data_IF_826620217212
#
_entry.id   IF_826620217212
#
_cell.length_a   1.000
_cell.length_b   1.000
_cell.length_c   1.000
_cell.angle_alpha   90.00
_cell.angle_beta   90.00
_cell.angle_gamma   90.00
#
_symmetry.space_group_name_H-M   'P 1'
#
loop_
_entity.id
_entity.type
_entity.pdbx_description
1 polymer ?
#
# COMPACT_ATOMS: atom_id res chain seq x y z
N UNK A 1 -44.16 -33.33 7.11
CA UNK A 1 -43.64 -32.73 6.36
C UNK A 1 -43.18 -30.88 6.52
N UNK A 2 -43.36 -30.47 7.33
CA UNK A 2 -43.20 -28.77 7.72
C UNK A 2 -41.70 -28.97 8.37
N UNK A 3 -41.08 -29.55 8.69
CA UNK A 3 -40.01 -30.07 9.67
C UNK A 3 -39.06 -29.68 8.25
N UNK A 4 -38.97 -30.40 7.08
CA UNK A 4 -37.96 -30.29 6.08
C UNK A 4 -38.46 -28.70 5.24
N UNK A 5 -39.46 -28.27 5.14
CA UNK A 5 -39.76 -26.71 5.00
C UNK A 5 -38.56 -26.45 5.80
N UNK A 6 -38.87 -25.81 7.07
CA UNK A 6 -37.69 -25.24 7.93
C UNK A 6 -36.60 -25.61 7.83
N UNK A 7 -35.87 -26.65 7.22
CA UNK A 7 -34.23 -26.71 7.15
C UNK A 7 -34.15 -26.39 5.96
N UNK A 8 -34.94 -26.20 4.97
CA UNK A 8 -34.45 -25.25 3.73
C UNK A 8 -34.42 -23.83 3.90
N UNK A 9 -35.60 -23.45 4.43
CA UNK A 9 -35.72 -22.07 4.86
C UNK A 9 -34.06 -21.50 5.81
N UNK A 10 -33.61 -22.30 6.46
CA UNK A 10 -32.16 -22.05 7.15
C UNK A 10 -31.10 -22.40 6.38
N UNK A 11 -30.98 -23.32 5.48
CA UNK A 11 -29.78 -23.46 4.44
C UNK A 11 -29.97 -22.06 3.61
N UNK A 12 -31.08 -21.62 2.93
CA UNK A 12 -31.57 -20.48 1.92
C UNK A 12 -31.05 -19.09 2.64
N UNK A 13 -31.47 -19.20 4.14
CA UNK A 13 -31.20 -17.46 4.65
C UNK A 13 -29.28 -17.81 5.13
N UNK A 14 -28.53 -19.11 5.18
CA UNK A 14 -27.33 -18.98 5.59
C UNK A 14 -26.24 -18.64 3.88
N UNK A 15 -26.94 -19.52 3.05
CA UNK A 15 -26.25 -19.06 1.70
C UNK A 15 -26.47 -17.45 1.12
N UNK A 16 -27.57 -16.60 1.72
CA UNK A 16 -27.52 -15.04 1.40
C UNK A 16 -26.23 -14.52 1.97
N UNK A 17 -26.70 -14.51 3.02
CA UNK A 17 -24.95 -13.71 3.90
C UNK A 17 -23.83 -14.29 3.43
N UNK A 18 -23.37 -15.06 2.49
CA UNK A 18 -22.33 -15.50 2.13
C UNK A 18 -21.72 -14.01 1.02
N UNK A 19 -22.06 -13.30 0.12
CA UNK A 19 -21.83 -12.54 -1.08
C UNK A 19 -21.16 -11.15 -0.14
N UNK A 20 -21.44 -10.84 1.03
CA UNK A 20 -21.21 -9.08 1.57
C UNK A 20 -19.92 -8.83 1.72
N UNK A 21 -18.61 -9.77 1.34
CA UNK A 21 -17.68 -9.01 0.99
C UNK A 21 -17.46 -8.53 -0.18
N UNK A 22 -17.54 -7.03 -0.11
CA UNK A 22 -16.99 -6.08 -1.20
C UNK A 22 -15.89 -6.67 -1.90
N UNK A 23 -16.02 -6.71 -3.26
CA UNK A 23 -14.67 -6.88 -3.32
C UNK A 23 -13.11 -5.72 -3.15
N UNK A 24 -12.43 -6.04 -2.69
CA UNK A 24 -11.53 -5.25 -2.16
C UNK A 24 -11.06 -4.86 -3.08
N UNK A 25 -10.97 -3.31 -3.21
CA UNK A 25 -9.92 -2.76 -4.57
C UNK A 25 -8.75 -2.42 -4.47
N UNK A 26 -8.25 -2.03 -5.16
CA UNK A 26 -6.65 -1.51 -4.94
C UNK A 26 -6.93 -0.21 -4.37
N UNK A 27 -7.65 0.76 -5.08
CA UNK A 27 -8.47 2.23 -4.44
C UNK A 27 -8.01 2.04 -2.42
N UNK A 28 -9.32 0.85 -1.70
CA UNK A 28 -9.34 0.07 -0.66
C UNK A 28 -8.10 -0.03 0.19
N UNK A 29 -7.22 -1.33 -0.61
CA UNK A 29 -5.64 -1.07 -0.06
C UNK A 29 -5.13 0.04 -0.23
N UNK A 30 -4.79 1.29 -0.86
CA UNK A 30 -4.27 2.35 -0.79
C UNK A 30 -4.11 3.01 0.38
N UNK A 31 -5.99 3.02 0.39
CA UNK A 31 -6.90 4.02 1.64
C UNK A 31 -5.99 3.13 2.73
N UNK A 32 -6.47 2.09 3.33
CA UNK A 32 -6.19 1.44 4.40
C UNK A 32 -4.47 2.04 4.59
N UNK A 33 -3.30 1.02 3.68
CA UNK A 33 -2.13 1.58 3.99
C UNK A 33 -1.88 3.20 4.45
N UNK A 34 -1.87 3.79 4.28
CA UNK A 34 -1.94 5.58 4.56
C UNK A 34 -2.54 6.07 5.01
N UNK A 35 -3.93 5.17 5.82
CA UNK A 35 -4.58 5.89 6.95
C UNK A 35 -3.26 4.85 8.26
N UNK A 36 -3.16 4.00 8.00
CA UNK A 36 -2.00 2.88 9.41
C UNK A 36 -0.83 3.60 8.83
N UNK A 37 -0.05 4.33 8.05
CA UNK A 37 1.19 4.88 7.58
C UNK A 37 0.93 5.95 8.45
N UNK A 38 -0.04 6.95 8.45
CA UNK A 38 0.40 8.26 9.16
C UNK A 38 0.01 8.03 10.76
N UNK A 39 1.37 8.92 10.73
CA UNK A 39 1.63 9.03 12.84
C UNK A 39 0.32 9.58 13.38
N UNK A 40 0.30 8.89 14.20
CA UNK A 40 -1.13 9.85 15.57
C UNK A 40 -0.35 11.65 15.54
N UNK A 41 -0.87 12.29 15.36
CA UNK A 41 -0.63 13.90 15.97
C UNK A 41 -0.74 13.93 17.39
N UNK A 42 -0.17 14.41 17.56
CA UNK A 42 -0.70 14.74 19.18
C UNK A 42 0.41 16.20 19.15
N UNK A 43 -1.00 17.26 19.52
CA UNK A 43 -0.79 18.34 19.07
C UNK A 43 -1.30 19.37 20.60
N UNK A 44 -0.44 20.40 20.54
CA UNK A 44 -0.81 21.14 22.49
C UNK A 44 -1.91 22.25 21.96
N UNK A 45 -2.26 22.75 21.00
CA UNK A 45 -3.55 23.30 20.93
C UNK A 45 -5.11 22.43 20.96
N UNK A 46 -5.06 21.13 20.82
CA UNK A 46 -6.12 19.91 20.65
C UNK A 46 -6.07 19.49 21.72
N UNK A 47 -6.94 19.56 22.92
CA UNK A 47 -7.06 19.07 24.44
C UNK A 47 -7.16 17.00 24.35
N UNK A 48 -7.70 17.19 22.98
CA UNK A 48 -7.08 15.14 23.08
C UNK A 48 -6.58 14.68 21.93
N UNK A 49 -5.89 13.81 22.31
CA UNK A 49 -5.11 13.09 21.55
C UNK A 49 -6.08 12.13 20.58
N UNK A 50 -5.99 12.28 18.91
CA UNK A 50 -6.79 11.49 18.45
C UNK A 50 -6.18 10.18 18.15
N UNK A 51 -6.81 9.33 18.70
CA UNK A 51 -6.49 8.03 18.21
C UNK A 51 -7.09 7.16 17.03
N UNK A 52 -6.86 6.21 16.25
CA UNK A 52 -7.03 5.89 15.09
C UNK A 52 -7.75 4.47 15.42
N UNK A 53 -8.85 4.76 14.88
CA UNK A 53 -10.06 4.13 15.41
C UNK A 53 -11.01 3.44 13.87
N UNK A 54 -12.12 2.52 13.87
CA UNK A 54 -12.56 1.92 12.72
C UNK A 54 -13.42 3.31 11.99
N UNK A 55 -14.47 4.13 13.19
CA UNK A 55 -15.01 5.29 12.90
C UNK A 55 -14.28 6.47 12.18
N UNK A 56 -13.15 6.61 12.42
CA UNK A 56 -12.13 7.26 12.01
C UNK A 56 -11.27 7.02 10.53
N UNK A 57 -11.43 5.48 10.38
CA UNK A 57 -11.23 4.90 8.90
C UNK A 57 -12.57 5.19 7.90
N UNK A 58 -13.39 5.19 8.51
CA UNK A 58 -14.60 5.45 7.68
C UNK A 58 -14.80 6.44 7.17
N UNK A 59 -14.31 7.82 8.11
CA UNK A 59 -14.67 9.22 7.73
C UNK A 59 -13.67 9.16 6.46
N UNK A 60 -12.55 8.74 7.21
CA UNK A 60 -11.19 8.88 5.99
C UNK A 60 -11.32 8.65 4.78
N UNK A 61 -11.92 6.94 4.77
CA UNK A 61 -12.66 6.32 3.85
C UNK A 61 -13.69 6.87 2.85
N UNK A 62 -14.54 7.45 3.38
CA UNK A 62 -16.11 8.30 2.71
C UNK A 62 -15.25 9.45 1.82
N UNK A 63 -14.26 10.39 2.58
CA UNK A 63 -13.80 11.81 2.53
C UNK A 63 -12.61 11.68 1.52
N UNK A 64 -11.84 10.52 1.24
CA UNK A 64 -10.55 11.05 0.31
C UNK A 64 -10.96 9.94 -1.19
N UNK A 65 -10.90 10.53 -1.79
CA UNK A 65 -10.65 9.91 -3.01
C UNK A 65 -9.43 10.08 -3.76
N UNK A 66 -9.06 8.39 -4.00
CA UNK A 66 -7.59 8.59 -4.64
C UNK A 66 -7.48 8.12 -6.34
N UNK A 67 -6.73 8.78 -7.23
CA UNK A 67 -6.66 7.85 -8.34
C UNK A 67 -5.20 7.71 -8.20
N UNK A 68 -5.43 6.47 -9.40
CA UNK A 68 -4.55 5.19 -8.88
C UNK A 68 -4.27 4.69 -10.42
N UNK A 69 -2.93 5.02 -10.93
CA UNK A 69 -2.17 4.04 -12.04
C UNK A 69 -1.50 3.20 -11.91
N UNK A 70 -1.48 2.04 -13.17
CA UNK A 70 -0.74 1.50 -12.90
C UNK A 70 0.72 0.99 -13.54
N UNK A 71 1.99 0.78 -12.64
CA UNK A 71 3.11 1.05 -13.08
C UNK A 71 3.34 0.23 -14.41
N UNK A 72 4.32 0.34 -15.24
CA UNK A 72 5.11 -0.89 -16.36
C UNK A 72 5.77 -1.20 -15.77
N UNK A 73 5.26 -3.17 -15.88
CA UNK A 73 6.77 -3.79 -15.39
C UNK A 73 7.10 -4.35 -17.11
N UNK A 74 9.02 -4.35 -16.48
CA UNK A 74 9.57 -4.60 -17.68
C UNK A 74 10.49 -5.59 -17.07
N UNK A 75 9.88 -7.58 -17.58
CA UNK A 75 10.51 -7.99 -16.58
C UNK A 75 10.74 -8.97 -18.23
N UNK A 76 12.33 -9.22 -18.11
CA UNK A 76 12.71 -10.18 -19.26
C UNK A 76 13.16 -11.57 -18.24
N UNK A 77 12.54 -12.01 -16.83
CA UNK A 77 12.53 -13.08 -16.20
C UNK A 77 11.36 -13.94 -16.93
N UNK A 78 11.69 -14.44 -17.96
CA UNK A 78 10.55 -15.02 -18.81
C UNK A 78 8.84 -15.26 -18.49
N UNK A 79 8.04 -14.94 -18.56
CA UNK A 79 6.39 -15.39 -18.46
C UNK A 79 5.85 -16.19 -17.91
N UNK A 80 6.29 -16.62 -16.30
CA UNK A 80 5.86 -17.44 -15.42
C UNK A 80 5.29 -16.27 -14.01
N UNK A 81 5.93 -15.41 -13.93
CA UNK A 81 5.52 -14.42 -12.52
C UNK A 81 5.05 -12.87 -13.60
N UNK A 82 4.84 -13.27 -14.41
CA UNK A 82 4.07 -12.02 -14.98
C UNK A 82 2.84 -11.73 -15.04
N UNK A 83 1.83 -10.66 -14.15
CA UNK A 83 0.66 -11.11 -14.32
C UNK A 83 0.79 -11.67 -12.66
N UNK A 84 1.57 -12.02 -11.73
CA UNK A 84 1.15 -12.13 -10.49
C UNK A 84 1.03 -11.06 -9.65
N UNK A 85 1.62 -10.16 -10.21
CA UNK A 85 1.74 -8.93 -9.13
C UNK A 85 1.88 -7.67 -10.29
N UNK A 86 0.58 -7.03 -9.87
CA UNK A 86 0.40 -5.73 -10.38
C UNK A 86 0.61 -4.50 -9.53
N UNK A 87 1.31 -3.37 -10.25
CA UNK A 87 2.00 -2.52 -9.02
C UNK A 87 1.42 -1.28 -9.15
N UNK A 88 0.88 -0.62 -8.46
CA UNK A 88 0.13 0.97 -8.71
C UNK A 88 0.99 2.03 -8.12
N UNK A 89 0.36 2.89 -8.12
CA UNK A 89 0.78 4.70 -7.78
C UNK A 89 -0.58 5.52 -7.76
N UNK A 90 -0.20 5.98 -6.56
CA UNK A 90 -1.43 7.36 -6.86
C UNK A 90 -0.38 8.49 -7.22
N UNK A 91 -1.97 9.01 -8.19
CA UNK A 91 -1.67 10.12 -8.85
C UNK A 91 -2.07 11.55 -8.42
N UNK A 92 -3.34 11.35 -7.69
CA UNK A 92 -3.91 12.17 -7.24
C UNK A 92 -4.43 11.93 -5.98
N UNK A 93 -4.84 12.77 -5.29
CA UNK A 93 -5.64 12.47 -3.90
C UNK A 93 -6.46 14.01 -3.47
N UNK A 94 -7.50 13.80 -3.17
CA UNK A 94 -8.73 14.98 -3.12
C UNK A 94 -9.58 14.16 -1.72
N UNK A 95 -9.90 15.78 -1.13
CA UNK A 95 -10.76 15.12 -0.02
C UNK A 95 -11.76 16.16 0.13
N UNK A 96 -12.86 16.01 0.36
CA UNK A 96 -13.95 16.43 0.29
C UNK A 96 -14.05 17.33 1.45
N UNK A 97 -14.75 18.53 1.08
CA UNK A 97 -14.98 19.36 2.22
C UNK A 97 -15.84 19.29 3.89
N UNK A 98 -15.94 18.21 3.48
CA UNK A 98 -16.88 17.68 4.48
C UNK A 98 -16.59 16.97 5.73
N UNK A 99 -15.05 16.95 5.77
CA UNK A 99 -14.18 16.77 7.06
C UNK A 99 -14.45 17.86 8.05
N UNK A 100 -15.15 17.84 9.59
CA UNK A 100 -15.19 18.34 10.34
C UNK A 100 -13.67 19.12 10.58
N UNK A 101 -13.07 20.13 10.62
CA UNK A 101 -11.91 20.80 11.04
C UNK A 101 -10.88 20.24 11.34
N UNK A 102 -11.58 19.85 13.12
CA UNK A 102 -10.68 18.74 13.98
C UNK A 102 -10.03 17.38 13.05
N UNK A 103 -11.03 16.55 12.56
CA UNK A 103 -10.29 15.44 11.78
C UNK A 103 -9.99 16.07 10.62
N UNK A 104 -10.14 17.02 9.31
CA UNK A 104 -9.60 16.91 8.46
C UNK A 104 -8.15 16.92 8.40
N UNK A 105 -7.47 18.21 10.02
CA UNK A 105 -6.19 17.79 9.51
C UNK A 105 -5.36 16.77 9.96
N UNK A 106 -5.89 15.65 10.93
CA UNK A 106 -5.29 14.53 11.15
C UNK A 106 -5.64 13.16 9.73
N UNK A 107 -6.24 13.73 8.77
CA UNK A 107 -6.74 13.10 7.39
C UNK A 107 -6.33 13.25 6.12
N UNK A 108 -5.36 14.39 6.46
CA UNK A 108 -5.26 14.95 5.06
C UNK A 108 -3.78 14.07 4.67
N UNK A 109 -3.39 13.36 3.78
CA UNK A 109 -2.39 12.94 3.45
C UNK A 109 -1.38 14.01 1.99
N UNK A 110 -0.51 14.77 2.42
CA UNK A 110 0.01 15.43 1.73
C UNK A 110 0.95 14.61 0.71
N UNK A 111 0.82 15.19 -0.92
CA UNK A 111 1.61 14.16 -1.56
C UNK A 111 2.63 15.05 -1.47
N UNK A 112 4.19 14.95 -1.32
CA UNK A 112 5.41 15.69 -1.53
C UNK A 112 5.56 15.85 -2.89
N UNK A 113 5.76 16.83 -3.45
CA UNK A 113 6.25 16.97 -5.03
C UNK A 113 6.92 15.89 -6.00
N UNK A 114 7.86 15.64 -5.06
CA UNK A 114 8.81 14.33 -5.83
C UNK A 114 8.70 12.79 -5.22
N UNK A 115 7.60 12.81 -4.59
CA UNK A 115 7.23 11.64 -3.81
C UNK A 115 5.86 10.36 -4.14
N UNK A 116 6.75 9.46 -4.64
CA UNK A 116 5.20 8.09 -5.25
C UNK A 116 5.16 7.12 -4.30
N UNK A 117 3.37 7.24 -3.92
CA UNK A 117 3.15 6.05 -2.97
C UNK A 117 2.78 4.74 -4.35
N UNK A 118 3.78 3.60 -3.83
CA UNK A 118 3.99 2.71 -4.44
C UNK A 118 3.34 1.09 -3.47
N UNK A 119 2.55 0.86 -4.01
CA UNK A 119 1.81 -0.50 -3.64
C UNK A 119 2.29 -1.86 -4.89
N UNK A 120 2.69 -2.86 -4.78
CA UNK A 120 2.52 -4.36 -5.42
C UNK A 120 1.52 -4.41 -4.72
N UNK A 121 0.59 -5.18 -5.52
CA UNK A 121 -0.87 -6.09 -5.36
C UNK A 121 -0.63 -7.87 -5.85
N UNK A 122 -0.31 -8.70 -5.28
CA UNK A 122 -0.50 -10.25 -5.63
C UNK A 122 -1.81 -9.97 -6.15
N UNK A 123 -2.46 -10.90 -7.42
CA UNK A 123 -3.18 -10.74 -7.85
C UNK A 123 -4.12 -12.35 -7.54
N UNK A 124 -2.85 -13.03 -7.26
CA UNK A 124 -4.16 -14.21 -6.78
C UNK A 124 -4.37 -14.77 -5.12
N UNK A 125 -3.27 -13.74 -4.53
CA UNK A 125 -3.47 -13.85 -2.90
C UNK A 125 -3.80 -12.67 -1.90
N UNK A 126 -4.23 -11.71 -2.99
CA UNK A 126 -4.59 -10.39 -2.39
C UNK A 126 -3.39 -9.76 -1.87
N UNK A 127 -2.23 -10.40 -1.37
CA UNK A 127 -1.90 -9.38 -0.66
C UNK A 127 -0.76 -8.43 -1.35
N UNK A 128 -0.83 -7.49 -0.26
CA UNK A 128 -0.07 -6.37 -0.84
C UNK A 128 1.00 -5.95 -0.25
N UNK A 129 2.18 -4.85 -0.80
CA UNK A 129 3.59 -4.65 -0.20
C UNK A 129 3.62 -3.37 -0.45
N UNK A 130 4.13 -2.42 0.11
CA UNK A 130 4.34 -1.09 -0.15
C UNK A 130 5.89 -1.01 -0.28
N UNK A 131 6.34 -0.47 -1.26
CA UNK A 131 7.32 -0.02 -1.79
C UNK A 131 8.23 1.24 -2.07
N UNK A 132 7.15 2.17 -1.78
CA UNK A 132 7.65 3.29 -2.18
C UNK A 132 6.62 4.47 -1.29
N UNK A 133 7.47 5.39 -0.85
CA UNK A 133 6.48 6.62 0.09
C UNK A 133 6.00 6.19 1.13
N UNK A 134 6.15 5.01 1.63
CA UNK A 134 5.23 4.97 3.13
C UNK A 134 6.34 4.40 4.24
N UNK A 135 6.39 4.87 5.62
CA UNK A 135 6.85 4.63 6.32
C UNK A 135 7.64 3.49 6.95
N UNK A 136 6.80 2.66 6.58
CA UNK A 136 6.85 1.00 6.26
C UNK A 136 7.64 0.83 4.82
N UNK A 137 8.44 -0.27 4.80
CA UNK A 137 8.78 -0.78 3.72
C UNK A 137 8.65 -2.56 3.35
N UNK A 138 8.11 -2.88 2.35
CA UNK A 138 7.80 -4.32 2.67
C UNK A 138 8.49 -5.44 1.62
N UNK A 139 9.69 -4.60 1.27
CA UNK A 139 9.99 -5.45 0.15
C UNK A 139 11.02 -6.46 0.22
N UNK A 140 11.57 -6.96 1.01
CA UNK A 140 11.88 -8.65 1.45
C UNK A 140 10.78 -9.46 1.34
N UNK A 141 9.48 -8.96 2.03
CA UNK A 141 8.46 -10.12 1.79
C UNK A 141 8.22 -9.86 0.51
N UNK A 142 7.77 -8.94 -0.08
CA UNK A 142 7.81 -9.06 -1.67
C UNK A 142 8.82 -9.82 -2.41
N UNK A 143 9.62 -9.89 -2.28
CA UNK A 143 11.35 -10.09 -2.74
C UNK A 143 11.16 -11.25 -2.49
N UNK A 144 10.47 -12.25 -1.46
CA UNK A 144 10.43 -13.63 -0.57
C UNK A 144 9.05 -14.63 -2.09
N UNK A 145 7.99 -13.31 -1.97
CA UNK A 145 7.06 -13.95 -2.50
C UNK A 145 7.36 -13.94 -3.77
N UNK A 146 7.77 -13.31 -4.51
CA UNK A 146 8.65 -13.48 -6.26
C UNK A 146 9.73 -14.43 -6.20
N UNK A 147 10.34 -14.77 -5.26
CA UNK A 147 11.37 -16.11 -5.27
C UNK A 147 11.14 -17.38 -5.24
N UNK A 148 9.29 -17.31 -4.84
CA UNK A 148 8.66 -18.45 -4.44
C UNK A 148 8.06 -18.94 -5.46
N UNK A 149 6.99 -17.67 -6.29
CA UNK A 149 6.59 -17.82 -7.31
C UNK A 149 7.29 -18.10 -8.17
N UNK A 150 8.84 -17.45 -8.70
CA UNK A 150 9.55 -17.90 -9.50
C UNK A 150 9.82 -19.60 -9.41
N UNK A 151 10.27 -19.96 -8.51
CA UNK A 151 10.28 -21.19 -8.20
C UNK A 151 9.27 -22.47 -8.18
N UNK A 152 8.13 -21.99 -7.98
CA UNK A 152 6.71 -23.15 -7.98
C UNK A 152 6.75 -22.78 -9.69
N UNK A 153 7.12 -21.66 -10.08
CA UNK A 153 6.53 -22.25 -12.41
C UNK A 153 7.90 -22.80 -12.70
N UNK A 154 9.40 -23.02 -12.39
CA UNK A 154 10.81 -22.89 -12.85
C UNK A 154 11.70 -23.89 -12.26
N UNK A 155 10.63 -24.40 -11.07
CA UNK A 155 11.65 -25.22 -10.22
C UNK A 155 12.76 -25.38 -9.91
N UNK A 156 13.38 -23.90 -10.12
CA UNK A 156 14.43 -23.52 -9.30
C UNK A 156 14.48 -22.30 -8.59
N UNK A 157 15.61 -21.64 -7.88
CA UNK A 157 15.82 -20.82 -6.83
C UNK A 157 15.89 -19.60 -7.81
N UNK A 158 15.09 -18.29 -7.68
CA UNK A 158 15.81 -17.20 -8.34
C UNK A 158 16.78 -16.58 -7.78
N UNK A 159 17.85 -16.78 -8.81
CA UNK A 159 18.98 -15.86 -8.29
C UNK A 159 19.32 -14.37 -8.26
N UNK A 160 19.35 -13.94 -7.08
CA UNK A 160 19.55 -12.60 -6.75
C UNK A 160 20.03 -11.55 -8.20
N UNK A 161 20.94 -11.66 -8.31
CA UNK A 161 21.69 -10.91 -9.30
C UNK A 161 20.83 -11.06 -10.75
N UNK A 162 19.93 -12.06 -11.08
CA UNK A 162 18.60 -12.20 -12.12
C UNK A 162 17.99 -11.65 -12.23
N UNK A 163 17.35 -11.10 -10.44
CA UNK A 163 16.18 -10.52 -10.43
C UNK A 163 16.65 -8.98 -10.52
N UNK A 164 17.98 -8.69 -9.93
CA UNK A 164 18.06 -6.61 -9.94
C UNK A 164 18.50 -6.72 -11.17
N UNK A 165 18.60 -7.68 -12.25
CA UNK A 165 19.18 -7.12 -13.69
C UNK A 165 17.86 -7.31 -15.05
N UNK A 166 16.97 -8.61 -13.85
CA UNK A 166 16.11 -8.51 -15.16
C UNK A 166 14.74 -8.37 -14.99
N UNK A 167 13.88 -8.05 -13.51
CA UNK A 167 13.02 -7.60 -12.52
C UNK A 167 12.92 -5.83 -12.87
N UNK A 168 12.23 -5.15 -13.98
CA UNK A 168 12.23 -3.66 -14.01
C UNK A 168 10.73 -3.18 -13.83
N UNK A 169 10.60 -2.47 -12.82
CA UNK A 169 9.22 -1.75 -12.91
C UNK A 169 9.46 -0.71 -12.64
N UNK A 170 9.11 0.26 -13.30
CA UNK A 170 8.84 1.87 -13.74
C UNK A 170 8.36 2.65 -12.12
N UNK A 171 9.47 3.49 -11.98
CA UNK A 171 9.67 4.25 -11.01
C UNK A 171 10.22 3.37 -9.13
N UNK A 172 10.66 2.35 -9.54
CA UNK A 172 10.97 1.48 -8.67
C UNK A 172 12.69 0.99 -8.75
N UNK A 173 13.82 1.30 -7.92
CA UNK A 173 14.96 0.84 -7.70
C UNK A 173 15.18 0.09 -6.61
N UNK A 174 14.87 -1.06 -6.97
CA UNK A 174 14.90 -2.84 -6.35
C UNK A 174 16.42 -3.28 -5.67
N UNK A 175 17.59 -2.12 -6.21
CA UNK A 175 18.83 -2.47 -5.92
C UNK A 175 19.18 -1.47 -4.67
N UNK A 176 18.42 -0.16 -4.94
CA UNK A 176 18.89 0.82 -4.00
C UNK A 176 17.88 0.17 -3.05
N UNK A 177 16.61 -0.24 -2.86
CA UNK A 177 15.74 -1.14 -1.79
C UNK A 177 16.46 -2.23 -1.01
N UNK A 178 17.25 -3.06 -1.46
CA UNK A 178 17.82 -4.00 -0.89
C UNK A 178 19.28 -3.55 -0.13
N UNK A 179 20.04 -2.32 -0.54
CA UNK A 179 21.44 -2.46 -0.29
C UNK A 179 20.67 -1.42 1.16
N UNK A 180 19.58 -0.59 0.80
CA UNK A 180 19.17 0.28 1.94
C UNK A 180 18.84 -0.80 3.44
N UNK A 181 17.46 -1.08 2.86
CA UNK A 181 17.49 -1.64 4.30
C UNK A 181 18.05 -3.13 4.82
N UNK A 182 18.98 -3.17 3.88
CA UNK A 182 19.97 -4.21 4.85
C UNK A 182 20.92 -3.63 5.33
N UNK A 183 21.13 -2.20 4.97
CA UNK A 183 21.89 -1.19 6.70
C UNK A 183 21.59 -1.38 8.26
N UNK A 184 22.23 -1.60 9.13
CA UNK A 184 22.01 -1.57 10.40
C UNK A 184 21.40 -0.71 10.82
N UNK A 185 21.57 1.06 10.50
CA UNK A 185 20.87 2.17 10.20
C UNK A 185 20.27 2.29 8.44
N UNK A 186 19.20 3.13 8.57
CA UNK A 186 18.43 3.83 7.56
C UNK A 186 18.95 5.12 7.45
N UNK A 187 19.93 4.94 6.06
CA UNK A 187 20.28 6.44 5.39
C UNK A 187 19.60 6.58 4.42
N UNK A 188 18.62 7.60 4.35
CA UNK A 188 17.75 8.27 3.78
C UNK A 188 18.44 9.17 2.28
N UNK A 189 19.67 9.64 2.62
CA UNK A 189 20.21 10.54 2.39
C UNK A 189 21.03 9.70 1.03
N UNK A 190 22.14 8.55 1.41
CA UNK A 190 22.45 7.97 0.36
C UNK A 190 22.00 6.76 -0.33
N UNK A 191 20.40 6.54 0.58
CA UNK A 191 19.28 5.28 -0.38
C UNK A 191 17.92 6.44 -0.97
N UNK A 192 18.09 6.98 -1.54
CA UNK A 192 16.57 7.80 -1.76
C UNK A 192 15.71 7.37 -1.88
N UNK A 193 15.50 5.85 -2.71
CA UNK A 193 14.51 4.98 -2.76
C UNK A 193 13.61 4.59 -1.46
N UNK A 194 14.14 4.88 -0.17
CA UNK A 194 13.86 4.84 0.92
C UNK A 194 13.17 6.15 1.79
N UNK A 195 12.89 7.29 1.00
CA UNK A 195 12.29 8.72 0.99
C UNK A 195 11.43 8.28 1.29
N UNK A 196 10.39 8.25 2.43
CA UNK A 196 8.58 8.82 2.66
C UNK A 196 8.11 9.89 1.82
N UNK A 197 6.98 10.24 1.52
CA UNK A 197 6.87 11.15 0.86
C UNK A 197 6.44 12.20 1.95
N UNK A 198 6.23 11.95 3.31
CA UNK A 198 6.37 13.25 4.56
C UNK A 198 8.14 13.30 4.42
N UNK A 199 9.36 12.83 3.92
CA UNK A 199 10.04 13.06 4.30
C UNK A 199 10.80 14.33 3.73
N UNK A 200 10.29 14.93 2.72
CA UNK A 200 10.22 15.91 1.61
C UNK A 200 9.77 17.34 2.45
N UNK A 201 8.97 17.57 2.91
CA UNK A 201 8.63 18.79 3.93
C UNK A 201 9.80 19.33 4.88
N UNK A 202 10.02 18.11 5.63
CA UNK A 202 11.27 18.77 6.41
C UNK A 202 12.11 19.75 5.78
N UNK A 203 13.00 19.48 4.46
CA UNK A 203 13.76 20.41 3.81
C UNK A 203 12.82 21.64 3.23
N UNK A 204 11.99 22.06 3.06
CA UNK A 204 11.06 23.42 2.85
C UNK A 204 10.57 24.14 3.66
N UNK A 205 10.83 23.47 5.20
CA UNK A 205 10.67 24.40 6.62
C UNK A 205 11.59 25.09 7.30
N UNK A 206 13.02 24.97 6.37
CA UNK A 206 14.31 25.96 6.51
C UNK A 206 14.81 27.14 5.67
N UNK A 207 13.60 27.74 5.09
CA UNK A 207 13.69 28.94 4.03
C UNK A 207 13.18 30.00 4.36
N UNK A 208 12.64 30.28 5.79
CA UNK A 208 11.76 31.67 5.97
C UNK A 208 13.30 32.74 6.52
N UNK A 209 13.48 33.72 5.64
CA UNK A 209 14.53 34.24 6.36
C UNK A 209 13.58 35.98 6.62
#
# INVERSE_FOLDING_TARGET
MIKIKIVFILTFLCTLNLYSQSKTTAEDIFKMHLFLDKKNITRSDLSKTVVKNDSLYDSFKKNCSIKLDTLKLKSNIFLSIDGDFTFYTITDIKYSDSLNTNESWFLKIDLGYDSKYIIAINQNTGRSYRLSGFYSNDFFAFYFDIKKAYRDYNFKDLKKKLFFREYFVESIDFKCLYKGLRQNKIDKERFPCLKTCSDTFSMHQFKIK
#
